data_IF_749928724580
#
_entry.id   IF_749928724580
#
_cell.length_a   1.000
_cell.length_b   1.000
_cell.length_c   1.000
_cell.angle_alpha   90.00
_cell.angle_beta   90.00
_cell.angle_gamma   90.00
#
_symmetry.space_group_name_H-M   'P 1'
#
loop_
_entity.id
_entity.type
_entity.pdbx_description
1 polymer ?
#
# COMPACT_ATOMS: atom_id res chain seq x y z
N UNK A 1 -20.70 16.98 -11.97
CA UNK A 1 -19.03 15.95 -11.56
C UNK A 1 -20.09 13.89 -11.42
N UNK A 2 -20.83 14.02 -10.52
CA UNK A 2 -20.70 12.65 -10.25
C UNK A 2 -21.29 11.75 -12.05
N UNK A 3 -22.27 12.49 -12.91
CA UNK A 3 -22.88 11.27 -13.29
C UNK A 3 -21.15 11.44 -14.33
N UNK A 4 -20.38 12.55 -14.78
CA UNK A 4 -19.10 12.29 -15.46
C UNK A 4 -18.07 10.98 -15.17
N UNK A 5 -17.68 11.27 -13.34
CA UNK A 5 -17.45 10.19 -13.23
C UNK A 5 -17.68 8.88 -13.58
N UNK A 6 -19.20 8.68 -13.15
CA UNK A 6 -19.66 7.29 -13.08
C UNK A 6 -19.56 6.96 -15.15
N UNK A 7 -19.72 7.57 -16.19
CA UNK A 7 -19.14 7.32 -17.28
C UNK A 7 -18.09 7.18 -17.53
N UNK A 8 -17.14 7.78 -16.86
CA UNK A 8 -15.35 7.79 -16.96
C UNK A 8 -14.90 6.10 -16.28
N UNK A 9 -15.55 6.14 -15.36
CA UNK A 9 -15.29 4.37 -14.40
C UNK A 9 -16.03 3.39 -15.19
N UNK A 10 -17.11 3.61 -15.87
CA UNK A 10 -17.78 2.49 -16.83
C UNK A 10 -16.74 2.11 -17.76
N UNK A 11 -16.35 3.40 -18.44
CA UNK A 11 -15.69 3.07 -20.10
C UNK A 11 -14.70 2.17 -19.36
N UNK A 12 -13.59 2.59 -18.24
CA UNK A 12 -12.29 1.92 -17.63
C UNK A 12 -12.93 0.23 -17.84
N UNK A 13 -13.63 -0.22 -16.48
CA UNK A 13 -13.93 -1.40 -16.48
C UNK A 13 -14.22 -1.91 -17.56
N UNK A 14 -14.93 -1.43 -18.39
CA UNK A 14 -15.52 -2.26 -20.17
C UNK A 14 -14.07 -2.72 -20.46
N UNK A 15 -12.80 -1.62 -20.21
CA UNK A 15 -11.96 -2.39 -21.62
C UNK A 15 -11.27 -3.21 -20.91
N UNK A 16 -11.20 -3.23 -19.60
CA UNK A 16 -10.55 -4.82 -19.03
C UNK A 16 -10.75 -6.06 -19.04
N UNK A 17 -11.98 -6.46 -19.48
CA UNK A 17 -12.37 -7.75 -19.63
C UNK A 17 -13.00 -8.67 -18.71
N UNK A 18 -14.06 -8.44 -18.05
CA UNK A 18 -15.17 -9.93 -17.78
C UNK A 18 -16.88 -9.85 -17.80
N UNK A 19 -17.55 -10.53 -17.99
CA UNK A 19 -19.05 -10.44 -18.16
C UNK A 19 -19.77 -10.21 -16.66
N UNK A 20 -18.93 -10.02 -15.83
CA UNK A 20 -19.33 -9.96 -14.37
C UNK A 20 -19.69 -8.29 -14.21
N UNK A 21 -19.03 -7.44 -14.67
CA UNK A 21 -18.66 -5.70 -14.60
C UNK A 21 -20.58 -5.17 -15.18
N UNK A 22 -21.37 -6.10 -15.54
CA UNK A 22 -22.75 -5.46 -15.78
C UNK A 22 -23.36 -4.52 -14.79
N UNK A 23 -23.19 -4.51 -13.66
CA UNK A 23 -24.41 -4.24 -12.80
C UNK A 23 -23.26 -3.78 -11.70
N UNK A 24 -22.67 -2.80 -11.89
CA UNK A 24 -21.38 -2.03 -10.89
C UNK A 24 -22.80 -0.98 -10.60
N UNK A 25 -22.33 -0.84 -9.10
CA UNK A 25 -23.61 0.15 -8.86
C UNK A 25 -22.60 1.29 -8.31
N UNK A 26 -22.09 2.30 -9.52
CA UNK A 26 -21.51 3.17 -9.31
C UNK A 26 -21.88 4.38 -8.22
N UNK A 27 -22.57 4.42 -8.67
CA UNK A 27 -23.56 6.04 -7.40
C UNK A 27 -23.23 5.74 -5.91
N UNK A 28 -23.08 3.99 -5.64
CA UNK A 28 -22.56 3.49 -4.40
C UNK A 28 -21.41 3.63 -3.79
N UNK A 29 -20.67 3.17 -5.14
CA UNK A 29 -19.25 3.50 -4.97
C UNK A 29 -18.60 4.72 -4.38
N UNK A 30 -19.10 5.54 -5.18
CA UNK A 30 -18.53 6.95 -5.88
C UNK A 30 -18.89 7.54 -3.96
N UNK A 31 -19.79 7.19 -2.82
CA UNK A 31 -19.91 7.59 -1.27
C UNK A 31 -18.53 7.49 -1.00
N UNK A 32 -17.89 6.27 -1.18
CA UNK A 32 -16.82 6.02 -0.41
C UNK A 32 -16.71 4.96 0.49
N UNK A 33 -18.14 4.68 0.68
CA UNK A 33 -18.45 3.95 1.91
C UNK A 33 -18.38 2.83 1.82
N UNK A 34 -17.92 2.15 0.60
CA UNK A 34 -17.61 0.90 0.43
C UNK A 34 -16.22 0.07 1.10
N UNK A 35 -16.47 -1.47 1.62
CA UNK A 35 -15.54 -2.22 1.91
C UNK A 35 -14.19 -2.19 0.54
N UNK A 36 -12.99 -2.57 1.46
CA UNK A 36 -11.78 -2.66 0.34
C UNK A 36 -12.20 -3.32 -0.78
N UNK A 37 -12.50 -4.83 0.13
CA UNK A 37 -12.85 -6.03 -0.68
C UNK A 37 -13.45 -6.38 -1.74
N UNK A 38 -14.88 -5.46 -1.78
CA UNK A 38 -15.81 -4.87 -2.79
C UNK A 38 -15.25 -4.07 -3.54
N UNK A 39 -14.59 -3.01 -3.26
CA UNK A 39 -13.65 -2.14 -4.18
C UNK A 39 -12.93 -2.87 -4.95
N UNK A 40 -12.01 -3.63 -4.50
CA UNK A 40 -10.92 -4.32 -5.32
C UNK A 40 -11.32 -5.54 -6.24
N UNK A 41 -12.75 -6.18 -5.85
CA UNK A 41 -13.64 -7.09 -6.67
C UNK A 41 -13.86 -6.16 -7.98
N UNK A 42 -14.72 -5.25 -7.94
CA UNK A 42 -14.81 -4.12 -9.14
C UNK A 42 -13.85 -4.02 -9.92
N UNK A 43 -12.16 -3.67 -9.70
CA UNK A 43 -11.38 -4.08 -10.48
C UNK A 43 -10.50 -5.17 -10.70
N UNK A 44 -11.20 -6.09 -9.96
CA UNK A 44 -9.99 -7.43 -9.90
C UNK A 44 -8.82 -7.93 -9.45
N UNK A 45 -8.34 -6.81 -8.60
CA UNK A 45 -7.34 -6.30 -7.90
C UNK A 45 -7.23 -7.61 -6.34
N UNK A 46 -7.92 -8.10 -6.27
CA UNK A 46 -8.21 -9.00 -5.03
C UNK A 46 -7.50 -10.57 -5.10
N UNK A 47 -7.59 -10.73 -6.27
CA UNK A 47 -6.60 -11.93 -6.44
C UNK A 47 -5.44 -12.33 -6.34
N UNK A 48 -4.59 -11.42 -5.62
CA UNK A 48 -3.48 -11.73 -5.57
C UNK A 48 -2.20 -10.18 -6.22
N UNK A 49 -1.70 -9.76 -4.78
CA UNK A 49 -1.31 -8.66 -4.82
C UNK A 49 -0.30 -8.43 -6.24
N UNK A 50 0.93 -9.04 -6.34
CA UNK A 50 1.84 -9.20 -7.04
C UNK A 50 1.19 -9.09 -9.12
N UNK A 51 -0.19 -9.75 -8.86
CA UNK A 51 -0.72 -9.12 -10.35
C UNK A 51 -1.54 -7.93 -9.81
N UNK A 52 -2.14 -7.43 -8.74
CA UNK A 52 -2.67 -6.79 -9.29
C UNK A 52 -1.97 -5.48 -9.08
N UNK A 53 -0.56 -5.42 -8.59
CA UNK A 53 0.30 -4.04 -9.00
C UNK A 53 0.69 -4.23 -10.32
N UNK A 54 0.95 -5.41 -11.35
CA UNK A 54 1.00 -5.41 -12.81
C UNK A 54 -0.24 -5.27 -13.75
N UNK A 55 -1.25 -4.96 -12.98
CA UNK A 55 -2.60 -4.97 -14.23
C UNK A 55 -3.03 -3.48 -14.20
N UNK A 56 -3.05 -3.34 -15.34
CA UNK A 56 -3.98 -2.15 -16.27
C UNK A 56 -4.89 -2.00 -15.54
N UNK A 57 -5.86 -2.84 -14.56
CA UNK A 57 -6.77 -2.37 -13.73
C UNK A 57 -6.17 -1.70 -12.73
N UNK A 58 -5.14 -1.61 -12.03
CA UNK A 58 -4.60 -0.76 -11.09
C UNK A 58 -4.90 0.98 -11.60
N UNK A 59 -4.86 1.36 -12.77
CA UNK A 59 -5.15 2.92 -13.02
C UNK A 59 -5.95 2.97 -12.95
N UNK A 60 -7.27 1.99 -13.64
CA UNK A 60 -8.69 2.30 -13.03
C UNK A 60 -9.01 2.49 -12.07
N UNK A 61 -8.73 1.90 -11.17
CA UNK A 61 -8.84 2.19 -9.37
C UNK A 61 -7.96 3.65 -8.84
N UNK A 62 -6.82 4.02 -9.49
CA UNK A 62 -6.47 5.14 -9.05
C UNK A 62 -7.12 6.46 -9.55
N UNK A 63 -7.61 5.94 -10.45
CA UNK A 63 -9.14 6.54 -11.20
C UNK A 63 -10.34 7.28 -10.64
N UNK A 64 -10.46 5.86 -9.89
CA UNK A 64 -11.87 5.84 -9.11
C UNK A 64 -11.22 6.60 -7.63
N UNK A 65 -10.27 6.40 -7.22
CA UNK A 65 -9.98 6.99 -5.97
C UNK A 65 -9.83 8.51 -6.31
N UNK A 66 -9.33 8.37 -7.11
CA UNK A 66 -9.46 10.25 -7.52
C UNK A 66 -11.25 10.81 -7.64
N UNK A 67 -11.68 10.13 -8.36
CA UNK A 67 -13.23 10.92 -8.61
C UNK A 67 -14.11 10.50 -6.96
N UNK A 68 -13.71 9.57 -6.38
CA UNK A 68 -14.46 9.63 -4.94
C UNK A 68 -14.10 10.52 -4.11
N UNK A 69 -12.47 11.17 -4.22
CA UNK A 69 -12.00 12.00 -3.23
C UNK A 69 -12.04 13.79 -3.46
N UNK A 70 -12.60 13.67 -4.72
CA UNK A 70 -13.64 14.44 -5.73
C UNK A 70 -14.66 15.48 -5.20
N UNK A 71 -15.93 13.88 -4.36
CA UNK A 71 -16.92 13.52 -4.20
C UNK A 71 -17.21 13.75 -2.72
N UNK A 72 -16.10 13.35 -2.11
CA UNK A 72 -16.37 12.92 -0.73
C UNK A 72 -15.05 13.88 -0.12
N UNK A 73 -15.03 14.55 0.51
CA UNK A 73 -13.74 15.78 0.70
C UNK A 73 -13.41 15.44 2.01
N UNK A 74 -14.54 14.75 3.02
CA UNK A 74 -13.82 14.46 4.62
C UNK A 74 -13.50 12.91 4.78
N UNK A 75 -13.71 12.59 4.06
CA UNK A 75 -13.27 10.40 4.17
C UNK A 75 -12.50 10.34 2.88
N UNK A 76 -11.43 10.67 2.72
CA UNK A 76 -10.61 10.15 1.44
C UNK A 76 -10.15 9.07 1.50
N UNK A 77 -10.27 8.01 0.83
CA UNK A 77 -9.76 6.88 0.31
C UNK A 77 -8.02 6.82 -0.43
N UNK A 78 -7.45 6.30 -0.19
CA UNK A 78 -6.07 5.95 -1.18
C UNK A 78 -6.02 4.52 -1.71
N UNK A 79 -5.08 4.30 -2.70
CA UNK A 79 -4.89 3.04 -3.28
C UNK A 79 -4.29 2.02 -2.55
N UNK A 80 -3.01 2.75 -1.40
CA UNK A 80 -2.77 2.10 -0.41
C UNK A 80 -3.85 1.45 0.71
N UNK A 81 -4.78 2.13 1.22
CA UNK A 81 -5.57 2.35 1.85
C UNK A 81 -6.74 0.83 1.80
N UNK A 82 -6.76 1.01 0.68
CA UNK A 82 -7.47 -0.45 -0.19
C UNK A 82 -6.52 -1.67 0.17
N UNK A 83 -5.43 -1.73 -0.27
CA UNK A 83 -4.68 -2.82 -0.51
C UNK A 83 -4.27 -3.02 0.65
N UNK A 84 -4.15 -1.97 1.41
CA UNK A 84 -3.71 -2.83 3.16
C UNK A 84 -4.70 -3.27 3.85
N UNK A 85 -6.02 -2.45 3.99
CA UNK A 85 -7.16 -2.93 4.11
C UNK A 85 -7.43 -4.53 3.67
N UNK A 86 -7.12 -5.33 2.62
CA UNK A 86 -7.62 -6.22 2.15
C UNK A 86 -6.43 -7.53 2.15
N UNK A 87 -4.94 -7.11 2.14
CA UNK A 87 -3.59 -8.00 1.74
C UNK A 87 -3.08 -7.70 3.29
N UNK A 88 -2.93 -6.53 4.11
CA UNK A 88 -2.47 -6.20 5.27
C UNK A 88 -1.22 -5.04 4.83
N UNK A 89 -0.73 -4.68 5.94
CA UNK A 89 0.58 -3.75 6.09
C UNK A 89 1.41 -4.34 5.17
N UNK A 90 2.19 -5.54 5.85
CA UNK A 90 3.17 -6.12 5.71
C UNK A 90 3.57 -6.51 4.33
N UNK A 91 2.66 -7.58 3.72
CA UNK A 91 2.48 -7.91 2.90
C UNK A 91 2.35 -6.66 1.54
N UNK A 92 1.71 -5.66 1.14
CA UNK A 92 2.08 -4.60 0.49
C UNK A 92 3.17 -3.74 0.70
N UNK A 93 3.69 -3.65 1.64
CA UNK A 93 5.13 -2.87 1.80
C UNK A 93 6.16 -3.73 0.85
N UNK A 94 6.03 -5.31 1.61
CA UNK A 94 7.18 -6.20 1.13
C UNK A 94 6.77 -5.98 -0.85
N UNK A 95 5.46 -6.22 -1.01
CA UNK A 95 5.90 -6.31 -2.49
C UNK A 95 5.95 -4.89 -3.07
N UNK A 96 5.43 -3.85 -2.73
CA UNK A 96 5.79 -2.64 -3.22
C UNK A 96 7.51 -2.41 -3.48
N UNK A 97 8.32 -3.22 -2.44
CA UNK A 97 9.27 -3.31 -2.77
C UNK A 97 9.98 -3.87 -3.71
N UNK A 98 8.94 -5.61 -3.53
CA UNK A 98 9.84 -6.47 -5.03
C UNK A 98 9.63 -6.02 -6.07
N UNK A 99 8.32 -5.09 -6.72
CA UNK A 99 7.97 -4.97 -7.39
C UNK A 99 8.43 -3.64 -8.02
N UNK A 100 9.00 -2.58 -7.33
CA UNK A 100 10.14 -1.69 -7.74
C UNK A 100 10.77 -2.12 -8.34
N UNK A 101 11.87 -3.45 -7.35
CA UNK A 101 12.93 -3.69 -8.20
C UNK A 101 12.90 -4.49 -10.08
N UNK A 102 11.23 -4.83 -9.94
CA UNK A 102 11.49 -5.82 -11.04
C UNK A 102 10.98 -5.56 -12.25
N UNK A 103 9.86 -4.21 -11.84
CA UNK A 103 9.50 -2.96 -12.58
C UNK A 103 10.37 -3.27 -13.85
N UNK A 104 9.73 -3.53 -15.26
CA UNK A 104 9.97 -3.53 -16.55
C UNK A 104 10.33 -2.27 -17.32
N UNK A 105 9.44 -1.57 -16.70
CA UNK A 105 9.21 -0.15 -17.74
C UNK A 105 9.38 0.85 -16.44
N UNK A 106 9.91 2.37 -17.29
CA UNK A 106 9.40 3.15 -16.78
C UNK A 106 8.61 4.03 -15.73
N UNK A 107 7.64 3.42 -16.41
CA UNK A 107 6.39 4.08 -16.36
C UNK A 107 5.69 3.64 -15.00
N UNK A 108 5.80 1.85 -15.13
CA UNK A 108 5.63 0.46 -13.85
C UNK A 108 6.50 1.24 -12.85
N UNK A 109 7.76 1.48 -13.08
CA UNK A 109 8.80 1.82 -11.98
C UNK A 109 8.16 3.12 -10.80
N UNK A 110 7.94 3.86 -11.75
CA UNK A 110 7.03 5.50 -11.17
C UNK A 110 5.82 5.18 -10.79
N UNK A 111 4.73 4.32 -10.93
CA UNK A 111 3.89 4.33 -10.28
C UNK A 111 3.82 3.44 -9.21
N UNK A 112 4.49 2.67 -8.94
CA UNK A 112 5.42 1.31 -7.73
C UNK A 112 6.17 2.64 -6.75
N UNK A 113 6.87 3.36 -7.46
CA UNK A 113 7.33 4.14 -6.76
C UNK A 113 6.68 5.21 -5.95
N UNK A 114 5.81 5.64 -6.62
CA UNK A 114 4.70 6.58 -6.05
C UNK A 114 3.82 6.00 -5.05
N UNK A 115 3.46 4.49 -5.05
CA UNK A 115 2.31 3.58 -4.30
C UNK A 115 2.96 3.97 -2.76
N UNK A 116 4.65 3.71 -3.11
CA UNK A 116 5.61 3.28 -1.76
C UNK A 116 6.10 4.26 -1.33
N UNK A 117 6.16 5.77 -1.57
CA UNK A 117 5.82 7.20 -1.23
C UNK A 117 4.36 6.98 -0.51
N UNK A 118 3.47 6.94 -1.16
CA UNK A 118 2.10 7.31 -0.30
C UNK A 118 2.13 6.50 0.45
N UNK A 119 2.68 4.99 0.89
CA UNK A 119 2.42 4.29 1.95
C UNK A 119 3.41 4.92 3.10
N UNK A 120 4.80 5.07 3.16
CA UNK A 120 5.57 5.75 4.15
C UNK A 120 4.72 7.16 4.49
N UNK A 121 4.18 7.47 3.83
CA UNK A 121 3.84 9.24 4.11
C UNK A 121 2.37 8.81 4.45
N UNK A 122 1.87 8.00 4.64
CA UNK A 122 0.31 7.42 5.52
C UNK A 122 0.83 7.29 6.85
N UNK A 123 1.81 6.07 6.76
CA UNK A 123 2.03 6.30 8.19
C UNK A 123 2.76 7.13 8.59
N UNK A 124 3.51 7.62 8.51
CA UNK A 124 3.93 9.17 8.98
C UNK A 124 2.97 9.85 9.48
N UNK A 125 2.17 10.33 8.45
CA UNK A 125 0.93 11.46 8.91
C UNK A 125 -0.38 10.70 9.77
N UNK A 126 -0.14 9.38 9.78
CA UNK A 126 -0.79 8.63 11.16
C UNK A 126 0.18 8.52 12.79
N UNK A 127 1.42 9.15 12.55
CA UNK A 127 2.02 9.63 13.77
C UNK A 127 2.56 8.23 14.09
N UNK A 128 2.94 6.96 13.37
CA UNK A 128 3.06 6.06 13.24
C UNK A 128 4.95 5.89 13.78
N UNK A 129 5.46 5.60 14.95
CA UNK A 129 6.45 5.69 15.26
C UNK A 129 7.71 4.39 14.64
N UNK A 130 8.56 4.50 14.75
CA UNK A 130 9.57 3.26 13.91
C UNK A 130 9.16 1.94 14.61
N UNK A 131 8.91 1.81 16.00
CA UNK A 131 8.41 0.45 16.41
C UNK A 131 7.30 0.53 15.93
N UNK A 132 6.13 1.09 15.65
CA UNK A 132 5.17 0.72 15.68
C UNK A 132 4.90 -0.14 13.63
N UNK A 133 5.95 1.18 12.62
CA UNK A 133 5.99 0.39 11.67
C UNK A 133 6.84 -1.19 11.48
N UNK A 134 7.60 -1.18 12.33
CA UNK A 134 8.20 -2.45 12.62
C UNK A 134 7.32 -3.67 12.88
N UNK A 135 6.40 -3.63 14.02
CA UNK A 135 5.05 -4.12 14.26
C UNK A 135 4.92 -4.54 13.21
N UNK A 136 4.03 -3.43 12.21
CA UNK A 136 3.11 -3.88 11.42
C UNK A 136 3.84 -4.56 9.80
N UNK A 137 5.17 -4.46 10.28
CA UNK A 137 6.04 -5.22 9.23
C UNK A 137 5.99 -6.91 9.34
N UNK A 138 5.77 -6.98 10.89
CA UNK A 138 6.14 -8.43 11.54
C UNK A 138 7.46 -8.89 11.32
N UNK A 139 8.34 -8.16 11.27
CA UNK A 139 10.06 -8.30 11.47
C UNK A 139 10.39 -9.24 12.28
N UNK A 140 9.26 -9.15 13.78
CA UNK A 140 9.59 -10.46 14.85
C UNK A 140 9.31 -11.66 14.71
N UNK A 141 8.11 -11.55 14.02
CA UNK A 141 7.10 -12.68 13.47
C UNK A 141 8.69 -13.59 12.35
N UNK A 142 8.91 -12.86 11.35
CA UNK A 142 9.79 -13.37 10.39
C UNK A 142 11.12 -13.73 11.18
N UNK A 143 11.56 -13.96 12.07
CA UNK A 143 12.50 -14.17 12.61
C UNK A 143 13.77 -13.58 11.91
N UNK A 144 14.68 -14.90 11.84
CA UNK A 144 16.13 -15.05 10.97
C UNK A 144 15.84 -14.04 9.58
N UNK A 145 14.35 -14.63 8.93
CA UNK A 145 14.14 -14.37 7.33
C UNK A 145 13.53 -12.60 7.73
N UNK A 146 13.62 -11.98 8.11
CA UNK A 146 13.21 -11.23 8.15
C UNK A 146 14.59 -9.60 7.72
N UNK A 147 15.81 -10.24 8.15
CA UNK A 147 16.79 -9.69 7.71
C UNK A 147 17.33 -9.33 6.32
N UNK A 148 16.60 -11.04 5.94
CA UNK A 148 17.12 -10.62 4.18
C UNK A 148 15.30 -10.18 3.32
N UNK A 149 14.89 -9.95 3.88
CA UNK A 149 13.47 -9.82 3.39
C UNK A 149 13.59 -7.92 3.11
N UNK A 150 12.50 -7.97 1.98
CA UNK A 150 12.48 -6.04 1.35
C UNK A 150 11.79 -5.45 2.35
N UNK A 151 10.97 -6.14 3.45
CA UNK A 151 10.32 -5.08 4.97
C UNK A 151 11.56 -4.49 5.64
N UNK A 152 12.90 -5.31 5.43
CA UNK A 152 13.98 -4.40 6.08
C UNK A 152 14.29 -3.18 5.19
N UNK A 153 14.48 -3.05 4.51
CA UNK A 153 14.53 -1.89 3.05
C UNK A 153 13.17 -0.91 3.39
N UNK A 154 12.05 -1.71 3.68
CA UNK A 154 10.62 -0.58 4.07
C UNK A 154 11.05 -0.13 5.45
N UNK A 155 11.39 -0.58 6.56
CA UNK A 155 11.71 0.16 7.86
C UNK A 155 12.94 1.07 7.89
N UNK A 156 13.89 0.73 7.04
CA UNK A 156 14.94 1.61 6.67
C UNK A 156 14.62 3.06 6.04
N UNK A 157 13.88 3.18 4.95
CA UNK A 157 13.42 3.85 4.19
C UNK A 157 12.27 4.87 4.97
N UNK A 158 11.64 4.54 5.86
CA UNK A 158 10.39 4.84 6.81
C UNK A 158 11.31 5.74 8.12
N UNK A 159 12.45 4.85 8.39
CA UNK A 159 13.14 5.87 9.59
C UNK A 159 13.63 6.81 9.04
N UNK A 160 14.68 6.90 7.61
CA UNK A 160 15.26 8.04 6.65
C UNK A 160 14.28 9.25 6.90
N UNK A 161 13.26 8.66 6.62
CA UNK A 161 11.77 9.78 6.05
C UNK A 161 11.36 10.02 7.64
N UNK A 162 11.38 9.70 9.18
CA UNK A 162 11.14 10.10 10.31
C UNK A 162 12.25 11.15 10.69
N UNK A 163 13.62 10.82 10.37
CA UNK A 163 14.53 11.43 10.77
C UNK A 163 14.77 12.43 10.12
N UNK A 164 14.66 12.86 8.39
CA UNK A 164 14.49 13.71 8.00
C UNK A 164 13.42 14.96 8.82
N UNK A 165 11.91 14.41 9.28
CA UNK A 165 11.61 14.84 9.62
C UNK A 165 11.70 15.68 11.73
N UNK A 166 11.93 14.35 11.73
CA UNK A 166 12.25 15.00 13.22
C UNK A 166 13.83 14.37 13.72
N UNK A 167 14.33 15.16 14.47
CA UNK A 167 15.60 15.09 14.73
C UNK A 167 15.97 13.53 16.20
N UNK A 168 15.47 12.73 16.08
CA UNK A 168 15.70 11.84 16.80
C UNK A 168 16.95 11.05 16.80
N UNK A 169 17.58 10.75 17.67
CA UNK A 169 19.14 9.75 17.35
C UNK A 169 18.52 8.66 17.13
N UNK A 170 17.21 7.75 17.09
CA UNK A 170 17.05 6.59 17.20
C UNK A 170 17.97 6.01 15.58
N UNK A 171 18.36 4.76 16.10
CA UNK A 171 19.22 3.90 15.01
C UNK A 171 18.34 2.45 14.55
N UNK A 172 18.87 2.31 13.36
CA UNK A 172 18.01 0.90 13.14
C UNK A 172 18.45 -0.37 13.89
N UNK A 173 19.73 0.17 14.17
CA UNK A 173 20.17 -0.85 15.31
C UNK A 173 19.75 -0.75 17.09
N UNK A 174 19.55 0.14 17.45
CA UNK A 174 18.35 0.27 18.31
C UNK A 174 17.01 0.08 18.23
N UNK A 175 16.23 -0.18 17.14
CA UNK A 175 15.19 -0.71 16.74
C UNK A 175 15.19 -1.81 16.69
N UNK A 176 16.15 -2.53 16.16
CA UNK A 176 15.98 -3.98 15.88
C UNK A 176 16.42 -4.73 17.35
N UNK A 177 17.61 -4.15 18.21
CA UNK A 177 17.39 -4.61 19.47
C UNK A 177 15.60 -4.47 20.43
N UNK A 178 15.30 -3.34 19.91
CA UNK A 178 13.86 -3.14 21.09
C UNK A 178 13.23 -4.16 20.27
N UNK A 179 12.81 -4.71 19.00
CA UNK A 179 11.99 -5.01 17.97
C UNK A 179 12.26 -6.54 18.35
N UNK A 180 13.44 -7.25 18.67
CA UNK A 180 13.92 -8.63 18.76
C UNK A 180 13.49 -8.59 20.19
N UNK A 181 13.60 -8.05 21.04
CA UNK A 181 13.62 -7.79 22.59
C UNK A 181 15.12 -8.24 23.11
N UNK A 182 15.91 -7.77 22.92
CA UNK A 182 17.18 -7.46 23.23
C UNK A 182 18.50 -7.58 22.71
N UNK A 183 19.93 -6.89 22.78
CA UNK A 183 20.90 -7.40 21.94
C UNK A 183 20.71 -9.31 22.35
N UNK A 184 20.94 -10.04 23.38
CA UNK A 184 21.34 -11.11 22.98
C UNK A 184 20.22 -11.92 22.06
N UNK A 185 18.95 -11.43 21.84
CA UNK A 185 17.70 -12.02 20.97
C UNK A 185 18.35 -11.59 19.70
N UNK A 186 18.84 -10.51 19.17
CA UNK A 186 18.72 -10.18 17.85
C UNK A 186 20.39 -10.71 17.66
N UNK A 187 21.17 -10.96 18.59
CA UNK A 187 22.67 -11.46 18.16
C UNK A 187 22.60 -13.04 18.12
N UNK A 188 21.26 -13.86 18.56
CA UNK A 188 20.92 -15.21 17.71
C UNK A 188 20.45 -15.25 16.09
N UNK A 189 19.86 -14.17 15.96
CA UNK A 189 19.73 -13.99 14.28
C UNK A 189 20.89 -13.87 13.43
N UNK A 190 21.97 -13.21 14.06
CA UNK A 190 22.96 -12.74 12.92
C UNK A 190 24.21 -14.29 13.02
#
# INVERSE_FOLDING_TARGET
MMNAAIEKLTSLVKVGTSRTSKNVNWKSLLTGEQPADEVLKVFQLENGLERALTSSNLKAMETYVHEVNKINTNNKVSVIGLFTAHYGDDAVAKALVTAQSNAKTTDEFATIRQLREDQLSAWLSSEKSVDNVFTLLKLREDGYAALASPKMDVLDDYMKLVIRTNSGDETLLQTLTKGFGGEEKLAMLL
#
